data_IF_108051160283
#
_entry.id   IF_108051160283
#
_cell.length_a   1.000
_cell.length_b   1.000
_cell.length_c   1.000
_cell.angle_alpha   90.00
_cell.angle_beta   90.00
_cell.angle_gamma   90.00
#
_symmetry.space_group_name_H-M   'P 1'
#
loop_
_entity.id
_entity.type
_entity.pdbx_description
1 polymer ?
#
# COMPACT_ATOMS: atom_id res chain seq x y z
N UNK A 1 2.93 -14.09 -9.27
CA UNK A 1 2.69 -14.49 -7.78
C UNK A 1 0.96 -14.34 -7.40
N UNK A 2 0.23 -15.67 -7.20
CA UNK A 2 -0.66 -16.26 -6.70
C UNK A 2 -1.07 -15.49 -5.37
N UNK A 3 -0.69 -15.08 -4.76
CA UNK A 3 -0.65 -14.10 -3.15
C UNK A 3 -1.31 -12.45 -4.08
N UNK A 4 -1.16 -12.17 -5.53
CA UNK A 4 -1.83 -10.76 -5.91
C UNK A 4 -3.26 -11.02 -6.26
N UNK A 5 -4.08 -12.02 -6.51
CA UNK A 5 -5.16 -11.96 -6.95
C UNK A 5 -6.15 -12.32 -5.59
N UNK A 6 -5.42 -12.73 -4.43
CA UNK A 6 -6.41 -12.85 -3.44
C UNK A 6 -6.32 -11.26 -3.19
N UNK A 7 -5.60 -10.27 -2.72
CA UNK A 7 -5.36 -9.20 -1.92
C UNK A 7 -6.33 -8.59 -3.03
N UNK A 8 -6.29 -8.27 -4.43
CA UNK A 8 -7.39 -7.24 -5.46
C UNK A 8 -8.05 -7.89 -4.97
N UNK A 9 -8.89 -9.02 -5.46
CA UNK A 9 -10.33 -9.66 -4.95
C UNK A 9 -10.56 -9.43 -3.76
N UNK A 10 -10.27 -9.80 -2.76
CA UNK A 10 -10.48 -8.85 -1.10
C UNK A 10 -11.04 -7.46 -1.06
N UNK A 11 -10.40 -6.75 -1.68
CA UNK A 11 -10.22 -5.28 -1.51
C UNK A 11 -11.54 -4.78 -2.56
N UNK A 12 -11.56 -5.58 -3.53
CA UNK A 12 -12.88 -5.29 -4.20
C UNK A 12 -14.13 -5.75 -4.30
N UNK A 13 -13.96 -6.96 -3.60
CA UNK A 13 -15.38 -7.77 -3.67
C UNK A 13 -15.99 -7.49 -1.96
N UNK A 14 -15.30 -7.54 -1.10
CA UNK A 14 -15.73 -7.58 0.46
C UNK A 14 -15.55 -6.43 0.99
N UNK A 15 -14.56 -5.58 0.82
CA UNK A 15 -14.13 -4.08 1.34
C UNK A 15 -14.06 -2.65 0.98
N UNK A 16 -15.00 -3.28 -0.38
CA UNK A 16 -16.15 -1.94 -0.97
C UNK A 16 -14.99 -0.91 -2.06
N UNK A 17 -13.66 -1.63 -2.11
CA UNK A 17 -12.74 -0.49 -2.88
C UNK A 17 -12.89 -0.69 -4.34
N UNK A 18 -12.73 0.42 -5.13
CA UNK A 18 -12.86 0.34 -6.62
C UNK A 18 -11.22 0.10 -7.16
N UNK A 19 -11.11 -1.05 -7.97
CA UNK A 19 -9.96 -1.17 -8.75
C UNK A 19 -9.63 -0.01 -9.70
N UNK A 20 -8.47 0.66 -9.55
CA UNK A 20 -8.10 1.79 -10.82
C UNK A 20 -6.84 1.48 -11.24
N UNK A 21 -6.48 1.13 -12.63
CA UNK A 21 -5.81 1.37 -13.82
C UNK A 21 -4.76 2.54 -13.29
N UNK A 22 -3.40 2.83 -13.26
CA UNK A 22 -2.98 4.60 -13.03
C UNK A 22 -1.65 4.52 -13.56
N UNK A 23 -1.26 5.60 -14.42
CA UNK A 23 -0.13 5.63 -14.98
C UNK A 23 0.84 5.15 -13.46
N UNK A 24 2.08 4.97 -14.51
CA UNK A 24 3.42 4.58 -13.59
C UNK A 24 4.53 5.44 -13.84
N UNK A 25 4.52 6.48 -14.68
CA UNK A 25 4.68 7.58 -15.08
C UNK A 25 4.29 9.11 -14.48
N UNK A 26 4.46 9.83 -13.85
CA UNK A 26 3.90 10.75 -13.43
C UNK A 26 5.18 11.78 -13.37
N UNK A 27 3.96 13.20 -13.33
CA UNK A 27 4.76 14.89 -13.09
C UNK A 27 5.13 15.09 -11.60
N UNK A 28 6.44 16.00 -11.69
CA UNK A 28 6.95 16.79 -10.61
C UNK A 28 5.54 17.06 -9.67
N UNK A 29 4.61 17.40 -9.95
CA UNK A 29 3.21 18.33 -9.47
C UNK A 29 2.42 16.90 -8.78
N UNK A 30 2.43 16.37 -9.65
CA UNK A 30 1.45 14.97 -8.95
C UNK A 30 2.58 14.21 -7.90
N UNK A 31 3.99 14.30 -7.51
CA UNK A 31 4.53 13.93 -6.70
C UNK A 31 4.71 14.94 -5.67
N UNK A 32 4.54 16.33 -5.71
CA UNK A 32 4.69 17.32 -4.47
C UNK A 32 2.86 17.10 -4.12
N UNK A 33 1.92 16.65 -4.61
CA UNK A 33 0.49 16.43 -4.47
C UNK A 33 0.17 15.51 -3.09
N UNK A 34 1.19 14.28 -3.12
CA UNK A 34 1.30 13.47 -1.98
C UNK A 34 2.43 13.48 -1.27
N UNK A 35 3.28 14.83 -1.52
CA UNK A 35 4.84 14.92 -0.38
C UNK A 35 5.87 14.36 -0.77
N UNK A 36 6.01 13.76 -1.66
CA UNK A 36 7.15 12.85 -2.49
C UNK A 36 8.16 13.55 -2.54
N UNK A 37 7.66 14.94 -2.95
CA UNK A 37 8.50 16.31 -3.79
C UNK A 37 9.08 17.44 -2.72
N UNK A 38 9.47 18.26 -2.18
CA UNK A 38 11.18 17.75 -2.65
C UNK A 38 11.52 17.55 -1.81
N UNK A 39 11.06 16.40 -0.39
CA UNK A 39 12.03 16.38 0.44
C UNK A 39 12.34 14.99 0.14
N UNK A 40 11.92 13.70 -0.88
CA UNK A 40 12.22 13.05 -0.77
C UNK A 40 12.89 12.67 -2.31
N UNK A 41 13.21 13.30 -2.85
CA UNK A 41 13.39 13.12 -4.64
C UNK A 41 14.61 12.32 -4.72
N UNK A 42 15.54 12.34 -3.80
CA UNK A 42 17.10 11.08 -3.68
C UNK A 42 16.53 9.69 -4.27
N UNK A 43 15.28 9.63 -3.28
CA UNK A 43 14.25 7.98 -2.79
C UNK A 43 14.06 7.87 -4.61
N UNK A 44 13.42 9.01 -5.65
CA UNK A 44 13.00 8.53 -6.39
C UNK A 44 13.87 8.71 -7.88
N UNK A 45 13.22 7.36 -8.92
CA UNK A 45 14.05 7.22 -9.96
C UNK A 45 13.39 8.37 -11.02
N UNK A 46 13.96 9.55 -11.44
CA UNK A 46 13.66 10.49 -12.41
C UNK A 46 13.80 10.12 -14.12
N UNK A 47 13.06 10.56 -14.95
CA UNK A 47 12.78 10.23 -16.49
C UNK A 47 13.67 11.66 -17.05
N UNK A 48 15.07 12.09 -16.76
CA UNK A 48 15.21 13.79 -17.00
C UNK A 48 15.28 14.35 -18.28
N UNK A 49 15.09 13.11 -19.24
CA UNK A 49 14.50 14.01 -20.66
C UNK A 49 13.11 14.92 -20.99
N UNK A 50 12.01 14.06 -20.36
CA UNK A 50 10.83 13.84 -20.26
C UNK A 50 10.38 14.71 -18.58
N UNK A 51 11.17 14.96 -17.91
CA UNK A 51 11.06 15.69 -16.56
C UNK A 51 9.84 14.74 -15.74
N UNK A 52 9.70 13.40 -16.06
CA UNK A 52 8.99 12.90 -15.29
C UNK A 52 9.54 11.68 -14.26
N UNK A 53 8.77 11.50 -13.22
CA UNK A 53 9.24 10.05 -12.22
C UNK A 53 8.50 8.98 -12.21
N UNK A 54 9.15 7.75 -12.04
CA UNK A 54 8.36 6.95 -12.11
C UNK A 54 7.74 6.56 -10.58
N UNK A 55 6.76 5.79 -10.15
CA UNK A 55 5.58 6.48 -8.74
C UNK A 55 6.38 5.35 -7.73
N UNK A 56 6.56 5.85 -6.81
CA UNK A 56 7.31 5.06 -5.86
C UNK A 56 6.03 3.58 -5.02
N UNK A 57 4.92 4.51 -4.94
CA UNK A 57 3.73 4.13 -4.55
C UNK A 57 2.35 4.02 -5.58
N UNK A 58 1.60 3.04 -5.38
CA UNK A 58 0.13 3.68 -6.54
C UNK A 58 -0.83 4.90 -5.72
N UNK A 59 -0.21 5.72 -4.36
CA UNK A 59 -0.76 6.46 -3.86
C UNK A 59 -0.53 7.41 -4.34
N UNK A 60 0.64 7.94 -5.16
CA UNK A 60 0.46 8.92 -5.92
C UNK A 60 -0.45 8.99 -6.97
N UNK A 61 -0.35 8.36 -8.01
CA UNK A 61 -1.42 8.85 -9.05
C UNK A 61 -3.14 8.51 -7.99
N UNK A 62 -3.44 7.44 -7.58
CA UNK A 62 -4.64 7.77 -6.65
C UNK A 62 -5.08 8.59 -6.45
N UNK A 63 -4.51 9.18 -5.26
CA UNK A 63 -4.58 10.38 -4.80
C UNK A 63 -4.81 11.61 -5.45
N UNK A 64 -3.82 11.97 -6.44
CA UNK A 64 -4.01 12.14 -7.26
C UNK A 64 -5.19 12.41 -8.36
N UNK A 65 -5.99 12.17 -8.24
CA UNK A 65 -7.46 11.34 -9.42
C UNK A 65 -8.20 12.74 -9.15
N UNK A 66 -8.41 12.96 -7.76
CA UNK A 66 -9.18 14.41 -7.85
C UNK A 66 -8.57 15.70 -7.28
N UNK A 67 -7.35 15.84 -8.17
CA UNK A 67 -6.42 17.01 -7.94
C UNK A 67 -7.18 18.14 -8.51
N UNK A 68 -7.26 19.10 -7.84
CA UNK A 68 -7.82 20.58 -8.63
C UNK A 68 -9.50 20.06 -8.48
N UNK A 69 -9.78 19.64 -8.13
CA UNK A 69 -11.33 19.18 -8.11
C UNK A 69 -12.10 19.67 -6.71
N UNK A 70 -13.33 19.93 -6.85
CA UNK A 70 -14.39 20.05 -5.94
C UNK A 70 -15.43 18.97 -5.67
N UNK A 71 -15.03 17.98 -5.31
CA UNK A 71 -16.01 16.97 -5.39
C UNK A 71 -17.58 17.19 -4.70
N UNK A 72 -18.49 16.27 -5.28
CA UNK A 72 -19.70 17.03 -5.26
C UNK A 72 -20.42 16.52 -3.98
N UNK A 73 -21.55 16.82 -3.47
CA UNK A 73 -22.06 16.30 -2.21
C UNK A 73 -22.76 14.77 -2.52
N UNK A 74 -22.43 13.53 -1.40
CA UNK A 74 -23.09 12.71 -1.74
C UNK A 74 -21.86 11.50 -2.18
N UNK A 75 -20.67 12.00 -2.93
CA UNK A 75 -19.66 11.64 -3.57
C UNK A 75 -19.00 10.27 -2.63
N UNK A 76 -18.35 11.28 -1.72
CA UNK A 76 -17.95 11.17 -0.60
C UNK A 76 -17.86 10.01 0.66
N UNK A 77 -18.06 9.15 1.15
CA UNK A 77 -16.28 8.32 0.78
C UNK A 77 -15.91 7.86 -0.70
N UNK A 78 -14.82 7.85 -0.98
CA UNK A 78 -13.67 7.37 -2.15
C UNK A 78 -12.81 6.35 -1.41
N UNK A 79 -13.26 5.25 -2.38
CA UNK A 79 -12.45 3.93 -2.03
C UNK A 79 -11.61 3.39 -3.29
N UNK A 80 -10.39 3.47 -3.06
CA UNK A 80 -9.92 3.12 -4.45
C UNK A 80 -8.56 2.19 -4.14
N UNK A 81 -8.31 1.23 -4.66
CA UNK A 81 -7.55 0.62 -5.07
C UNK A 81 -6.67 -0.14 -6.12
N UNK A 82 -5.06 0.07 -6.03
CA UNK A 82 -4.65 -0.74 -7.21
C UNK A 82 -3.20 -1.27 -7.46
N UNK A 83 -3.35 -2.25 -8.01
CA UNK A 83 -1.70 -3.07 -8.16
C UNK A 83 -0.60 -2.41 -9.11
N UNK A 84 0.08 -1.74 -8.28
CA UNK A 84 1.59 -1.31 -9.72
C UNK A 84 2.99 -1.99 -9.36
N UNK A 85 3.55 -2.02 -10.13
CA UNK A 85 5.09 -1.55 -9.45
C UNK A 85 5.27 -0.22 -8.95
N UNK A 86 6.31 -0.54 -8.38
CA UNK A 86 6.42 0.61 -7.05
C UNK A 86 8.26 0.47 -7.40
N UNK A 87 8.77 2.29 -7.58
CA UNK A 87 10.01 2.14 -7.85
C UNK A 87 10.69 3.16 -6.82
N UNK A 88 11.70 2.96 -6.11
CA UNK A 88 12.32 3.27 -5.10
C UNK A 88 13.99 3.38 -5.35
N UNK A 89 14.66 3.68 -5.20
CA UNK A 89 16.41 4.14 -5.29
C UNK A 89 16.62 3.80 -4.31
N UNK A 90 16.39 3.80 -3.22
CA UNK A 90 17.29 3.07 -2.27
C UNK A 90 17.87 3.69 -1.37
N UNK A 91 18.75 5.28 -1.56
CA UNK A 91 19.50 6.03 -1.49
C UNK A 91 20.36 5.88 -0.14
N UNK A 92 19.43 5.75 0.79
CA UNK A 92 19.99 5.60 2.58
C UNK A 92 20.05 4.10 2.88
N UNK A 93 19.68 3.31 2.40
CA UNK A 93 19.60 1.94 2.73
C UNK A 93 20.75 0.98 2.60
N UNK A 94 21.17 0.49 3.79
CA UNK A 94 22.82 -0.47 4.07
C UNK A 94 22.03 -1.70 5.24
N UNK A 95 22.99 -2.38 4.54
CA UNK A 95 22.82 -3.32 5.54
C UNK A 95 22.18 -5.40 5.27
N UNK A 96 21.47 -5.67 6.24
CA UNK A 96 21.03 -7.26 6.11
C UNK A 96 20.08 -7.23 5.08
N UNK A 97 18.89 -5.97 5.32
CA UNK A 97 17.85 -5.92 4.55
C UNK A 97 17.69 -5.63 3.09
N UNK A 98 19.52 -5.16 2.64
CA UNK A 98 19.81 -5.19 1.35
C UNK A 98 19.43 -6.43 -0.13
N UNK A 99 19.55 -7.55 1.22
CA UNK A 99 19.83 -9.14 0.69
C UNK A 99 18.52 -9.35 0.54
N UNK A 100 18.17 -10.20 -0.77
CA UNK A 100 16.77 -11.60 -0.64
C UNK A 100 15.80 -10.33 -1.56
N UNK A 101 14.27 -10.78 -1.12
CA UNK A 101 13.58 -10.13 -1.38
C UNK A 101 12.86 -9.08 -0.94
N UNK A 102 13.38 -8.51 0.91
CA UNK A 102 12.41 -7.37 1.44
C UNK A 102 12.63 -5.66 0.98
N UNK A 103 13.70 -5.80 0.47
CA UNK A 103 14.12 -4.72 -0.18
C UNK A 103 14.90 -4.62 -1.63
N UNK A 104 13.90 -4.10 -2.84
CA UNK A 104 14.06 -4.26 -4.07
C UNK A 104 14.16 -2.53 -4.26
N UNK A 105 14.87 -2.45 -5.64
CA UNK A 105 14.26 -0.83 -6.28
C UNK A 105 13.04 -0.87 -7.07
N UNK A 106 13.07 -2.27 -7.39
CA UNK A 106 11.20 -2.42 -8.00
C UNK A 106 10.61 -3.53 -7.54
N UNK A 107 9.47 -3.15 -7.04
CA UNK A 107 8.30 -3.99 -6.23
C UNK A 107 7.15 -4.06 -6.42
N UNK A 108 6.01 -5.02 -6.77
CA UNK A 108 4.81 -4.88 -7.01
C UNK A 108 3.86 -4.41 -5.44
N UNK A 109 3.24 -3.53 -5.64
CA UNK A 109 2.40 -3.35 -4.49
C UNK A 109 1.20 -3.68 -4.77
N UNK A 110 -0.29 -3.98 -4.07
CA UNK A 110 -1.19 -3.49 -3.89
C UNK A 110 -1.38 -2.31 -2.46
N UNK A 111 -2.01 -0.67 -3.03
CA UNK A 111 -2.60 0.43 -2.74
C UNK A 111 -3.69 0.31 -2.18
N UNK A 112 -4.28 0.79 -1.13
CA UNK A 112 -5.53 1.34 -0.84
C UNK A 112 -5.30 2.77 -0.37
N UNK A 113 -5.82 3.58 -1.18
CA UNK A 113 -6.28 4.87 -0.93
C UNK A 113 -7.50 5.01 -0.53
N UNK A 114 -7.94 6.08 0.59
CA UNK A 114 -9.64 6.52 0.45
C UNK A 114 -9.86 8.12 0.66
N UNK A 115 -10.49 8.91 0.32
CA UNK A 115 -10.53 10.03 -0.27
C UNK A 115 -12.24 10.33 1.38
N UNK A 116 -11.94 10.83 1.99
CA UNK A 116 -13.17 10.79 2.90
C UNK A 116 -13.37 12.28 3.85
N UNK A 117 -14.32 12.63 4.24
CA UNK A 117 -14.92 13.75 4.84
C UNK A 117 -13.86 13.59 6.49
N UNK A 118 -13.57 15.02 6.88
CA UNK A 118 -12.72 15.24 8.03
C UNK A 118 -12.96 14.30 9.35
N UNK A 119 -13.47 14.10 9.57
CA UNK A 119 -14.62 13.73 10.56
C UNK A 119 -14.42 11.82 10.74
N UNK A 120 -14.57 11.20 9.54
CA UNK A 120 -14.80 10.12 9.48
C UNK A 120 -13.27 9.51 9.57
N UNK A 121 -12.06 10.22 9.12
CA UNK A 121 -10.80 9.84 8.77
C UNK A 121 -9.99 9.26 10.11
N UNK A 122 -10.55 9.37 10.92
CA UNK A 122 -10.10 8.19 12.15
C UNK A 122 -10.78 6.65 12.39
N UNK A 123 -11.64 6.50 12.01
CA UNK A 123 -12.62 5.51 11.86
C UNK A 123 -12.21 4.94 10.49
N UNK A 124 -11.76 5.52 9.35
CA UNK A 124 -11.04 5.35 8.07
C UNK A 124 -9.71 4.36 7.76
N UNK A 125 -9.31 4.93 8.80
CA UNK A 125 -7.91 4.51 9.04
C UNK A 125 -7.87 2.91 10.04
N UNK A 126 -8.65 2.94 10.88
CA UNK A 126 -9.29 1.80 11.53
C UNK A 126 -9.47 0.73 10.56
N UNK A 127 -10.68 1.12 9.80
CA UNK A 127 -11.31 -0.08 8.48
C UNK A 127 -10.22 -0.16 7.78
N UNK A 128 -9.26 0.85 7.03
CA UNK A 128 -8.60 0.25 6.29
C UNK A 128 -7.51 -0.71 6.89
N UNK A 129 -6.83 -0.44 7.91
CA UNK A 129 -5.60 -1.12 8.72
C UNK A 129 -6.28 -2.39 8.40
N UNK A 130 -7.63 -2.29 9.34
CA UNK A 130 -8.38 -4.40 9.55
C UNK A 130 -8.17 -4.64 7.93
N UNK A 131 -8.83 -3.73 6.76
CA UNK A 131 -8.64 -4.55 6.08
C UNK A 131 -7.66 -5.62 5.19
N UNK A 132 -6.18 -4.63 5.84
CA UNK A 132 -5.06 -5.26 5.47
C UNK A 132 -4.99 -6.51 6.44
N UNK A 133 -5.02 -6.24 7.86
CA UNK A 133 -5.08 -7.95 8.48
C UNK A 133 -5.54 -8.62 8.31
N UNK A 134 -6.84 -8.85 7.49
CA UNK A 134 -7.60 -9.79 6.67
C UNK A 134 -6.72 -10.27 6.11
N UNK A 135 -6.23 -9.85 5.13
CA UNK A 135 -5.24 -10.88 3.95
C UNK A 135 -4.46 -11.45 4.81
N UNK A 136 -3.75 -11.40 5.99
CA UNK A 136 -2.25 -11.75 6.76
C UNK A 136 -3.07 -13.15 7.55
N UNK A 137 -4.89 -12.28 8.03
CA UNK A 137 -5.27 -13.36 8.55
C UNK A 137 -5.81 -14.85 7.66
N UNK A 138 -6.39 -14.80 6.76
CA UNK A 138 -6.53 -15.47 6.04
C UNK A 138 -5.14 -16.48 5.13
N UNK A 139 -4.43 -15.87 4.89
CA UNK A 139 -3.08 -16.56 4.47
C UNK A 139 -2.14 -17.18 5.62
N UNK A 140 -3.33 -17.15 6.98
CA UNK A 140 -2.50 -17.32 8.16
C UNK A 140 -1.26 -17.36 8.76
N UNK A 141 -0.61 -15.97 8.42
CA UNK A 141 0.26 -15.29 8.63
C UNK A 141 0.66 -14.80 10.19
N UNK A 142 1.72 -15.39 10.99
CA UNK A 142 1.82 -14.35 11.86
C UNK A 142 2.46 -12.88 12.07
N UNK A 143 1.62 -12.12 12.54
CA UNK A 143 1.74 -10.68 12.26
C UNK A 143 1.07 -9.57 13.59
N UNK A 144 2.08 -8.56 13.44
CA UNK A 144 1.70 -7.85 14.72
C UNK A 144 1.04 -6.68 14.13
N UNK A 145 0.14 -5.62 14.79
CA UNK A 145 -0.30 -4.33 14.26
C UNK A 145 0.92 -3.51 15.45
N UNK A 146 1.56 -2.41 14.61
CA UNK A 146 2.44 -1.29 15.48
C UNK A 146 1.65 0.03 15.43
N UNK A 147 1.77 1.11 16.88
CA UNK A 147 1.29 2.17 16.05
C UNK A 147 3.16 2.73 15.81
N UNK A 148 3.06 4.16 14.80
CA UNK A 148 4.42 4.03 14.81
C UNK A 148 4.19 5.65 15.78
N UNK A 149 5.68 5.60 16.30
CA UNK A 149 5.86 6.80 17.68
C UNK A 149 6.50 8.15 16.37
N UNK A 150 6.82 9.19 16.96
CA UNK A 150 6.66 10.53 16.33
C UNK A 150 8.40 10.39 16.12
N UNK A 151 9.69 9.73 15.95
CA UNK A 151 10.19 9.80 15.45
C UNK A 151 10.52 8.37 14.40
N UNK A 152 9.29 7.91 13.90
CA UNK A 152 8.91 7.03 12.80
C UNK A 152 7.85 7.41 12.29
N UNK A 153 7.13 8.09 12.34
CA UNK A 153 5.97 8.79 11.85
C UNK A 153 6.08 9.34 10.21
N UNK A 154 5.89 9.34 9.17
CA UNK A 154 5.98 9.95 7.87
C UNK A 154 5.58 10.92 7.97
N UNK A 155 6.56 11.72 7.05
CA UNK A 155 6.33 13.34 6.91
C UNK A 155 4.69 14.03 6.67
N UNK A 156 3.96 13.02 5.61
CA UNK A 156 2.68 13.30 5.34
C UNK A 156 2.13 13.22 6.49
N UNK A 157 2.07 11.99 7.21
CA UNK A 157 1.06 11.37 8.04
C UNK A 157 0.88 12.18 9.70
N UNK A 158 -0.56 12.44 9.84
CA UNK A 158 -0.55 12.62 11.52
C UNK A 158 -0.60 11.22 11.93
N UNK A 159 -0.74 10.12 11.79
CA UNK A 159 -1.45 8.76 12.37
C UNK A 159 -0.69 7.97 11.48
N UNK A 160 0.15 6.50 12.00
CA UNK A 160 0.26 5.77 11.05
C UNK A 160 0.15 4.24 12.06
N UNK A 161 -0.37 3.39 11.60
CA UNK A 161 -0.05 1.83 11.74
C UNK A 161 0.77 1.13 10.47
N UNK A 162 1.55 0.49 11.12
CA UNK A 162 2.20 -0.53 10.57
C UNK A 162 1.93 -2.39 11.00
N UNK A 163 1.82 -2.63 9.97
CA UNK A 163 1.87 -4.25 10.14
C UNK A 163 3.15 -4.74 9.85
N UNK A 164 3.41 -5.98 10.64
CA UNK A 164 4.54 -6.52 10.47
C UNK A 164 4.46 -7.86 10.29
N UNK A 165 5.35 -8.65 9.65
CA UNK A 165 4.75 -9.98 9.41
C UNK A 165 6.11 -10.84 10.24
N UNK A 166 6.01 -12.04 10.80
CA UNK A 166 7.04 -12.50 11.26
C UNK A 166 7.71 -13.33 9.96
N UNK A 167 8.71 -13.33 10.00
CA UNK A 167 9.66 -14.04 9.30
C UNK A 167 11.24 -14.97 10.07
N UNK A 168 10.59 -16.34 9.73
CA UNK A 168 11.36 -16.86 10.38
C UNK A 168 13.11 -17.56 9.76
N UNK A 169 13.79 -16.43 9.04
CA UNK A 169 14.92 -16.51 8.97
C UNK A 169 15.62 -15.12 9.27
N UNK A 170 14.62 -14.15 9.63
CA UNK A 170 15.53 -13.02 10.67
C UNK A 170 15.16 -13.12 11.97
N UNK A 171 14.35 -14.43 12.64
CA UNK A 171 13.68 -14.56 13.57
C UNK A 171 13.41 -13.60 14.36
N UNK A 172 12.15 -12.27 13.15
CA UNK A 172 11.77 -11.30 13.60
C UNK A 172 10.49 -10.37 13.28
N UNK A 173 10.23 -9.67 13.41
CA UNK A 173 8.61 -9.00 12.59
C UNK A 173 9.47 -8.23 11.51
N UNK A 174 9.22 -8.05 10.04
CA UNK A 174 9.35 -7.10 9.45
C UNK A 174 7.90 -6.59 8.67
N UNK A 175 7.80 -5.00 9.01
CA UNK A 175 6.77 -4.60 7.99
C UNK A 175 6.35 -5.10 6.88
N UNK A 176 5.07 -5.15 6.45
CA UNK A 176 4.75 -5.42 5.47
C UNK A 176 3.34 -4.77 4.74
N UNK A 177 3.10 -3.78 5.76
CA UNK A 177 1.97 -2.82 5.12
C UNK A 177 1.97 -2.29 6.50
N UNK A 178 2.17 -0.27 5.80
CA UNK A 178 1.74 0.50 6.43
C UNK A 178 0.82 1.44 6.34
N UNK A 179 -0.35 1.76 7.12
CA UNK A 179 -1.92 2.62 6.80
C UNK A 179 -1.86 3.91 7.46
N UNK A 180 -1.37 4.55 7.15
CA UNK A 180 -1.43 6.49 7.44
C UNK A 180 -3.09 7.01 7.28
N UNK A 181 -3.05 7.96 8.18
CA UNK A 181 -4.03 8.85 7.83
C UNK A 181 -3.00 10.44 7.66
N UNK A 182 -3.34 10.80 6.69
CA UNK A 182 -2.55 11.89 6.12
C UNK A 182 -3.28 13.43 6.49
N UNK A 183 -4.72 13.18 6.73
CA UNK A 183 -5.72 14.47 7.26
C UNK A 183 -5.74 15.22 6.42
N UNK A 184 -5.57 16.79 6.22
CA UNK A 184 -5.73 17.83 5.07
C UNK A 184 -4.21 17.72 4.69
N UNK A 185 -3.49 17.04 4.75
CA UNK A 185 -1.72 17.69 4.67
C UNK A 185 -2.11 17.33 2.96
N UNK A 186 -1.97 16.21 2.25
CA UNK A 186 -2.07 15.65 0.61
C UNK A 186 -3.19 16.62 0.13
N UNK A 187 -4.19 17.10 0.62
CA UNK A 187 -5.77 17.64 -0.07
C UNK A 187 -5.15 19.40 -0.19
N UNK A 188 -4.63 20.17 0.81
CA UNK A 188 -4.18 20.89 0.30
C UNK A 188 -2.90 21.24 -0.14
N UNK A 189 -2.04 19.87 -0.72
CA UNK A 189 -0.53 19.92 -1.18
C UNK A 189 -1.09 19.96 -3.32
N UNK A 190 -2.68 19.27 -3.47
CA UNK A 190 -3.24 18.74 -4.27
C UNK A 190 -4.20 19.48 -4.57
N UNK A 191 -4.83 19.97 -3.74
CA UNK A 191 -6.06 21.42 -3.80
C UNK A 191 -7.43 20.57 -4.14
N UNK A 192 -7.72 19.23 -3.10
CA UNK A 192 -8.46 18.61 -3.85
C UNK A 192 -9.76 18.81 -2.34
N UNK A 193 -11.24 19.12 -2.58
CA UNK A 193 -12.25 19.82 -2.25
C UNK A 193 -12.74 18.85 -2.03
N UNK A 194 -14.57 19.18 -0.92
CA UNK A 194 -15.76 18.56 -1.85
C UNK A 194 -16.76 19.72 -0.84
N UNK A 195 -18.06 19.71 -1.33
CA UNK A 195 -18.97 19.99 -0.82
C UNK A 195 -19.97 19.25 0.11
N UNK A 196 -20.31 19.85 0.89
CA UNK A 196 -21.63 18.71 1.62
C UNK A 196 -22.41 18.57 1.58
N UNK A 197 -23.08 20.09 0.85
CA UNK A 197 -24.45 20.11 -0.05
C UNK A 197 -24.02 21.60 -1.18
N UNK A 198 -25.55 21.72 -2.08
CA UNK A 198 -24.90 22.36 -3.62
C UNK A 198 -24.66 24.25 -2.66
N UNK A 199 -24.82 24.83 -1.45
CA UNK A 199 -25.32 25.68 -0.57
C UNK A 199 -23.77 26.37 0.06
N UNK A 200 -23.09 24.80 0.09
CA UNK A 200 -21.78 24.85 0.96
C UNK A 200 -20.41 25.65 0.39
N UNK A 201 -19.90 26.39 1.46
CA UNK A 201 -18.33 26.32 0.48
C UNK A 201 -17.76 24.92 0.89
N UNK A 202 -16.64 25.26 -0.68
CA UNK A 202 -15.94 24.29 -0.08
C UNK A 202 -14.67 23.72 0.86
N UNK A 203 -14.26 22.49 1.12
CA UNK A 203 -13.96 22.33 2.40
C UNK A 203 -12.95 21.07 2.12
N UNK A 204 -11.59 21.37 2.42
CA UNK A 204 -10.36 20.25 2.10
C UNK A 204 -11.14 18.84 2.76
N UNK A 205 -10.68 17.45 2.28
CA UNK A 205 -10.80 16.47 2.47
C UNK A 205 -9.51 16.26 3.53
N UNK A 206 -9.67 14.53 3.66
CA UNK A 206 -8.87 13.76 4.57
C UNK A 206 -8.68 13.21 3.62
N UNK A 207 -7.20 12.45 3.64
CA UNK A 207 -6.50 11.48 2.82
C UNK A 207 -5.95 10.41 3.19
N UNK A 208 -6.29 9.18 2.97
CA UNK A 208 -5.68 7.92 3.96
C UNK A 208 -4.70 6.80 2.88
N UNK A 209 -3.72 6.44 2.79
CA UNK A 209 -3.32 5.25 1.98
C UNK A 209 -3.12 4.34 2.76
N UNK A 210 -2.55 3.15 2.62
CA UNK A 210 -2.12 1.87 2.95
C UNK A 210 -1.90 0.75 2.31
N UNK A 211 -0.58 0.08 2.29
CA UNK A 211 -0.96 -0.86 1.31
C UNK A 211 -1.38 -2.44 1.77
N UNK A 212 -2.11 -3.00 0.75
CA UNK A 212 -3.30 -4.15 0.90
C UNK A 212 -2.83 -5.12 -0.12
N UNK A 213 -1.76 -5.60 0.27
CA UNK A 213 -0.01 -5.70 0.98
C UNK A 213 0.70 -5.73 0.12
N UNK A 214 2.11 -5.35 0.50
CA UNK A 214 3.39 -5.28 -0.40
C UNK A 214 3.65 -6.72 -1.18
N UNK A 215 3.49 -7.11 -2.34
CA UNK A 215 3.13 -8.69 -2.93
C UNK A 215 4.47 -9.30 -2.94
N UNK A 216 5.85 -8.54 -2.85
CA UNK A 216 7.34 -9.81 -2.73
C UNK A 216 7.17 -9.95 -1.28
N UNK A 217 7.39 -9.36 -0.53
CA UNK A 217 7.63 -9.56 0.97
C UNK A 217 6.00 -10.41 1.84
N UNK A 218 4.76 -10.65 1.11
CA UNK A 218 3.67 -11.13 1.06
C UNK A 218 4.29 -12.85 1.19
N UNK A 219 5.26 -12.90 -0.46
CA UNK A 219 5.37 -13.88 -1.23
C UNK A 219 6.64 -14.45 -0.30
N UNK A 220 7.52 -13.51 0.11
CA UNK A 220 8.15 -14.16 1.11
C UNK A 220 7.95 -14.50 2.57
N UNK A 221 7.03 -13.94 3.14
CA UNK A 221 6.07 -14.68 3.90
C UNK A 221 6.10 -16.32 4.18
N UNK A 222 5.06 -15.99 3.18
CA UNK A 222 4.35 -17.74 2.69
C UNK A 222 4.99 -19.01 2.71
N UNK A 223 6.53 -18.50 1.93
CA UNK A 223 7.51 -19.46 1.29
C UNK A 223 8.17 -20.03 2.76
N UNK A 224 8.49 -18.73 3.79
CA UNK A 224 9.36 -19.14 4.74
C UNK A 224 8.62 -19.81 5.90
N UNK A 225 7.27 -18.96 6.52
CA UNK A 225 6.28 -20.09 7.19
C UNK A 225 5.55 -21.22 6.68
N UNK A 226 5.57 -21.73 5.78
CA UNK A 226 4.95 -22.49 4.69
C UNK A 226 6.19 -23.83 4.32
N UNK A 227 7.08 -23.70 4.52
CA UNK A 227 7.91 -24.77 4.16
C UNK A 227 8.01 -26.28 4.91
N UNK A 228 8.12 -27.10 4.81
CA UNK A 228 7.97 -28.35 5.35
C UNK A 228 9.65 -28.77 5.20
N UNK A 229 9.74 -29.89 6.47
CA UNK A 229 11.08 -30.27 6.46
C UNK A 229 11.48 -31.26 5.48
N UNK A 230 10.67 -31.63 4.60
CA UNK A 230 11.26 -32.66 3.49
C UNK A 230 11.68 -31.53 2.07
N UNK A 231 11.37 -30.09 2.35
CA UNK A 231 11.39 -29.09 1.44
C UNK A 231 10.47 -29.21 0.27
N UNK A 232 9.13 -29.34 0.56
CA UNK A 232 8.22 -29.21 0.05
C UNK A 232 7.63 -27.73 0.60
N UNK A 233 6.53 -27.24 -0.26
CA UNK A 233 6.05 -25.90 0.33
C UNK A 233 4.19 -26.74 0.50
N UNK A 234 3.62 -26.09 1.56
CA UNK A 234 2.30 -26.21 1.97
C UNK A 234 1.92 -24.73 1.08
N UNK A 235 0.76 -24.75 0.46
CA UNK A 235 -0.11 -24.04 0.19
C UNK A 235 -1.26 -23.13 1.07
N UNK A 236 -1.22 -22.24 1.13
CA UNK A 236 -1.89 -21.75 2.19
C UNK A 236 -3.59 -21.98 1.86
N UNK A 237 -4.60 -22.36 2.58
CA UNK A 237 -6.04 -22.68 1.94
C UNK A 237 -6.33 -21.78 1.19
N UNK A 238 -6.53 -20.29 1.50
CA UNK A 238 -6.72 -19.61 0.68
C UNK A 238 -6.48 -19.01 -0.55
N UNK A 239 -5.12 -19.59 -0.74
CA UNK A 239 -4.70 -20.17 -2.32
C UNK A 239 -4.73 -21.04 -3.24
N UNK A 240 -5.15 -22.01 -2.51
CA UNK A 240 -5.76 -22.75 -3.12
C UNK A 240 -6.47 -23.05 -4.53
N UNK A 241 -7.05 -22.01 -4.61
CA UNK A 241 -8.15 -21.38 -5.68
C UNK A 241 -7.26 -21.08 -6.34
N UNK A 242 -6.74 -20.26 -6.32
CA UNK A 242 -5.50 -19.77 -7.31
C UNK A 242 -4.47 -20.18 -7.54
N UNK A 243 -4.25 -21.10 -7.48
CA UNK A 243 -3.00 -22.36 -7.34
C UNK A 243 -3.73 -23.39 -8.57
N UNK A 244 -4.60 -23.23 -8.99
CA UNK A 244 -5.43 -24.80 -9.70
C UNK A 244 -5.79 -26.22 -8.94
N UNK A 245 -6.42 -25.72 -7.53
CA UNK A 245 -6.45 -26.52 -6.52
C UNK A 245 -5.27 -27.67 -5.93
N UNK A 246 -4.58 -27.02 -6.23
CA UNK A 246 -2.71 -27.49 -5.72
C UNK A 246 -2.63 -27.17 -4.33
N UNK A 247 -2.58 -27.97 -3.30
CA UNK A 247 -2.31 -27.75 -2.05
C UNK A 247 -0.87 -28.18 -1.60
N UNK A 248 -0.01 -28.26 -2.44
CA UNK A 248 1.35 -28.53 -2.55
C UNK A 248 2.44 -28.22 -3.17
N UNK A 249 3.00 -27.44 -3.28
CA UNK A 249 4.48 -27.44 -4.45
C UNK A 249 5.87 -28.30 -4.20
N UNK A 250 5.70 -29.06 -4.68
CA UNK A 250 6.73 -30.41 -4.63
C UNK A 250 8.33 -29.50 -5.09
N UNK A 251 9.28 -30.56 -4.52
CA UNK A 251 10.35 -30.08 -4.63
C UNK A 251 11.02 -30.54 -6.20
N UNK A 252 11.67 -29.80 -6.52
CA UNK A 252 12.36 -29.69 -8.25
C UNK A 252 13.00 -31.03 -8.02
N UNK A 253 12.54 -31.82 -9.07
CA UNK A 253 12.90 -33.31 -9.55
C UNK A 253 14.67 -32.54 -10.09
N UNK A 254 15.46 -33.27 -9.72
CA UNK A 254 17.14 -33.06 -10.11
C UNK A 254 17.34 -33.97 -11.92
#
# INVERSE_FOLDING_TARGET
>A
TCALPIMLTKHTTQHGYTEMMTPQLVNADTMFGTGQLPKFEEDLFKVEKEGLYTIPTAEVPLTNFYRDEIIQPGVLPELFTAQTACFRSEAGSAGRDTRGLIRLHQFDKVEMVRIVQPEDSWNALEEMTQNAEAILEELGLPYRRVILCTGDIGFSASKTYDLEVWLPSYNDYKEISSCSNCTDFQARRANIRFKRDAASKPELVHTLNGSGLAVGRTFAAIVENYQNEDGTLTIPEALVPFMGGKTKIEKPIK
#
